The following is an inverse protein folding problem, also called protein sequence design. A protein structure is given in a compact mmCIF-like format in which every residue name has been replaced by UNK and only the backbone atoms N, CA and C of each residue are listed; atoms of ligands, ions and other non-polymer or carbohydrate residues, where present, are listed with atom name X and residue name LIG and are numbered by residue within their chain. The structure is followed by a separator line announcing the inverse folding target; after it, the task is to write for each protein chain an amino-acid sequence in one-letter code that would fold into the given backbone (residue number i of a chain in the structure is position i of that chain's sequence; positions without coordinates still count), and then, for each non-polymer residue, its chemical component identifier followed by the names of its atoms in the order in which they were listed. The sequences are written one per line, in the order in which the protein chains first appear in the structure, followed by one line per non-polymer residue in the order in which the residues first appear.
data_IF_516393066855
#
_entry.id   IF_516393066855
#
_cell.length_a   1.000
_cell.length_b   1.000
_cell.length_c   1.000
_cell.angle_alpha   90.00
_cell.angle_beta   90.00
_cell.angle_gamma   90.00
#
_symmetry.space_group_name_H-M   'P 1'
#
loop_
_entity.id
_entity.type
_entity.pdbx_description
1 polymer ?
#
# COMPACT_ATOMS: atom_id res chain seq x y z
N UNK A 1 -14.10 38.33 -38.67
CA UNK A 1 -14.77 38.04 -37.81
C UNK A 1 -13.79 36.59 -37.16
N UNK A 2 -13.63 36.76 -35.93
CA UNK A 2 -13.08 35.85 -35.20
C UNK A 2 -13.34 34.41 -35.12
N UNK A 3 -12.58 33.26 -35.51
CA UNK A 3 -12.90 31.82 -34.98
C UNK A 3 -12.90 31.65 -33.83
N UNK A 4 -13.04 31.76 -32.23
CA UNK A 4 -12.62 31.52 -31.35
C UNK A 4 -12.40 29.66 -31.10
N UNK A 5 -11.05 29.71 -31.13
CA UNK A 5 -10.98 28.47 -30.78
C UNK A 5 -10.53 27.89 -29.31
N UNK A 6 -12.28 27.27 -29.23
CA UNK A 6 -12.55 27.00 -27.34
C UNK A 6 -11.74 25.79 -27.30
N UNK A 7 -10.73 25.46 -27.22
CA UNK A 7 -10.23 24.59 -26.18
C UNK A 7 -9.84 24.49 -25.47
N UNK A 8 -10.97 23.63 -24.94
CA UNK A 8 -11.31 23.18 -23.73
C UNK A 8 -10.04 22.95 -23.06
N UNK A 9 -9.69 23.65 -21.56
CA UNK A 9 -8.45 23.05 -21.24
C UNK A 9 -8.64 21.88 -19.87
N UNK A 10 -8.59 20.63 -20.65
CA UNK A 10 -8.74 19.57 -19.86
C UNK A 10 -7.66 18.86 -18.94
N UNK A 11 -6.56 20.46 -18.14
CA UNK A 11 -6.02 20.26 -16.92
C UNK A 11 -6.50 18.70 -16.44
N UNK A 12 -5.87 17.19 -16.19
CA UNK A 12 -6.17 16.37 -15.65
C UNK A 12 -5.16 17.03 -14.44
N UNK A 13 -6.38 17.56 -13.37
CA UNK A 13 -6.04 17.70 -12.37
C UNK A 13 -5.00 16.62 -11.26
N UNK A 14 -3.93 17.21 -11.17
CA UNK A 14 -2.49 15.81 -10.67
C UNK A 14 -3.09 15.85 -9.45
N UNK A 15 -2.86 14.46 -8.93
CA UNK A 15 -3.29 14.56 -7.55
C UNK A 15 -2.13 14.37 -6.87
N UNK A 16 -1.60 15.19 -5.83
CA UNK A 16 -0.62 15.52 -5.18
C UNK A 16 -0.33 13.46 -4.31
N UNK A 17 1.12 13.91 -4.93
CA UNK A 17 1.39 12.57 -4.08
C UNK A 17 2.42 13.27 -2.23
N UNK A 18 1.08 11.77 -1.67
CA UNK A 18 1.38 12.27 -0.13
C UNK A 18 2.31 11.26 0.82
N UNK A 19 2.46 9.82 -0.09
CA UNK A 19 3.20 9.12 0.92
C UNK A 19 3.62 7.98 -0.26
N UNK A 20 5.17 7.12 0.33
CA UNK A 20 5.60 6.12 -0.61
C UNK A 20 5.64 5.02 -0.03
N UNK A 21 5.09 3.41 -0.68
CA UNK A 21 4.54 2.19 -0.22
C UNK A 21 5.62 1.48 0.11
N UNK A 22 6.29 0.95 0.64
CA UNK A 22 7.79 0.17 0.59
C UNK A 22 7.06 -1.55 0.86
N UNK A 23 8.11 -2.30 0.07
CA UNK A 23 7.72 -3.75 0.19
C UNK A 23 9.69 -3.85 0.53
N UNK A 24 9.84 -4.90 1.75
CA UNK A 24 10.78 -4.97 2.18
C UNK A 24 11.13 -6.29 2.38
N UNK A 25 12.37 -6.73 2.10
CA UNK A 25 12.56 -8.24 2.64
C UNK A 25 14.13 -7.80 3.58
N UNK A 26 14.12 -8.14 4.72
CA UNK A 26 15.11 -7.86 5.40
C UNK A 26 15.83 -9.13 5.89
N UNK A 27 15.55 -10.23 5.68
CA UNK A 27 15.74 -11.14 6.29
C UNK A 27 15.73 -12.76 5.13
N UNK A 28 16.64 -13.32 5.42
CA UNK A 28 16.45 -14.97 4.16
C UNK A 28 15.68 -15.39 5.69
N UNK A 29 13.96 -15.70 5.55
CA UNK A 29 13.43 -16.69 6.12
C UNK A 29 13.19 -17.74 5.60
N UNK A 30 13.84 -18.45 4.41
CA UNK A 30 13.58 -19.60 4.09
C UNK A 30 14.57 -20.58 4.41
N UNK A 31 15.73 -19.86 4.32
CA UNK A 31 17.45 -20.60 4.89
C UNK A 31 18.10 -20.52 3.42
N UNK A 32 17.57 -20.20 2.15
CA UNK A 32 18.37 -20.41 0.72
C UNK A 32 19.23 -19.78 0.49
N UNK A 33 19.71 -18.83 1.23
CA UNK A 33 20.42 -17.92 1.36
C UNK A 33 20.73 -16.89 0.14
N UNK A 34 19.20 -16.53 -0.10
CA UNK A 34 19.00 -15.32 -0.74
C UNK A 34 18.15 -14.86 -0.27
N UNK A 35 17.94 -13.38 -0.31
CA UNK A 35 16.68 -11.80 -0.04
C UNK A 35 15.96 -11.94 -1.32
N UNK A 36 14.62 -12.89 -1.07
CA UNK A 36 13.59 -12.64 -2.57
C UNK A 36 12.81 -12.26 -2.30
N UNK A 37 11.59 -12.75 -2.76
CA UNK A 37 9.96 -12.38 -2.36
C UNK A 37 9.59 -13.44 -1.91
N UNK A 38 10.22 -14.73 -1.57
CA UNK A 38 9.91 -15.98 -1.43
C UNK A 38 10.11 -15.83 0.33
N UNK A 39 10.80 -14.50 1.03
CA UNK A 39 10.48 -14.43 2.12
C UNK A 39 9.48 -13.45 2.40
N UNK A 40 9.73 -13.22 3.66
CA UNK A 40 8.22 -13.02 4.96
C UNK A 40 8.75 -10.70 4.50
N UNK A 41 7.72 -10.21 4.04
CA UNK A 41 7.72 -9.15 3.61
C UNK A 41 7.33 -7.62 5.03
N UNK A 42 8.20 -7.12 4.74
CA UNK A 42 7.43 -5.71 5.88
C UNK A 42 7.24 -4.77 4.65
N UNK A 43 5.74 -4.21 5.10
CA UNK A 43 5.14 -2.90 4.73
C UNK A 43 5.39 -2.00 5.60
N UNK A 44 6.10 -0.66 4.23
CA UNK A 44 6.29 0.24 5.28
C UNK A 44 6.03 1.51 4.56
N UNK A 45 6.42 2.90 4.97
CA UNK A 45 5.75 4.12 4.46
C UNK A 45 7.10 5.34 4.80
N UNK A 46 6.72 6.14 3.95
CA UNK A 46 7.55 7.58 4.09
C UNK A 46 6.07 8.54 3.74
N UNK A 47 6.35 9.68 4.14
CA UNK A 47 5.73 10.61 3.27
C UNK A 47 6.39 11.20 2.17
N UNK A 48 5.98 12.02 0.69
CA UNK A 48 6.45 11.95 -0.10
C UNK A 48 7.87 12.78 -0.34
N UNK A 49 8.61 13.39 0.62
CA UNK A 49 9.57 13.69 0.93
C UNK A 49 10.61 12.96 1.49
N UNK A 50 10.41 11.73 1.60
CA UNK A 50 11.37 10.53 2.12
C UNK A 50 11.23 10.52 3.51
N UNK A 51 10.41 11.52 4.88
CA UNK A 51 11.04 11.80 6.04
C UNK A 51 9.73 10.73 6.34
N UNK A 52 9.84 10.63 7.74
CA UNK A 52 8.88 9.72 8.86
C UNK A 52 9.28 8.08 8.38
N UNK A 53 9.99 7.23 8.09
CA UNK A 53 9.87 6.02 7.62
C UNK A 53 9.41 5.34 9.05
N UNK A 54 8.07 4.66 8.84
CA UNK A 54 7.57 3.64 9.37
C UNK A 54 7.08 2.41 8.83
N UNK A 55 7.60 0.97 9.71
CA UNK A 55 7.02 -0.38 9.47
C UNK A 55 6.04 -0.48 10.16
N UNK A 56 4.85 -0.76 8.93
CA UNK A 56 3.43 -0.99 9.84
C UNK A 56 2.82 -2.21 9.71
N UNK A 57 3.13 -3.19 9.07
CA UNK A 57 2.95 -4.48 8.90
C UNK A 57 4.33 -5.44 8.75
N UNK A 58 4.93 -6.22 9.64
CA UNK A 58 5.99 -7.29 9.40
C UNK A 58 5.48 -8.28 9.66
N UNK A 59 6.47 -9.15 9.07
CA UNK A 59 5.61 -10.94 9.05
C UNK A 59 4.84 -11.12 7.33
N UNK A 60 4.67 -10.16 6.58
CA UNK A 60 4.06 -10.29 5.60
C UNK A 60 4.16 -11.58 4.69
N UNK A 61 3.56 -12.97 4.19
CA UNK A 61 3.64 -13.86 3.24
C UNK A 61 3.78 -12.77 2.02
N UNK A 62 2.68 -12.23 1.95
CA UNK A 62 2.17 -11.47 0.13
C UNK A 62 1.24 -10.41 0.36
N UNK A 63 1.97 -9.54 0.13
CA UNK A 63 1.59 -7.87 -0.40
C UNK A 63 0.25 -8.43 -1.80
N UNK A 64 -0.80 -8.16 -1.24
CA UNK A 64 -1.93 -8.52 -2.20
C UNK A 64 -2.62 -7.07 -2.96
N UNK A 65 -2.57 -6.34 -2.48
CA UNK A 65 -2.80 -4.73 -2.93
C UNK A 65 -3.09 -4.00 -1.70
N UNK A 66 -3.26 -2.54 -3.02
CA UNK A 66 -3.89 -1.40 -2.25
C UNK A 66 -4.98 -0.76 -2.64
N UNK A 67 -5.55 0.10 -2.28
CA UNK A 67 -6.68 1.24 -2.76
C UNK A 67 -6.61 2.32 -2.07
N UNK A 68 -6.42 3.59 -2.42
CA UNK A 68 -7.02 4.58 -1.74
C UNK A 68 -8.34 4.69 -1.33
N UNK A 69 -8.77 4.91 -0.26
CA UNK A 69 -10.10 5.10 -0.33
C UNK A 69 -10.50 6.75 0.03
N UNK A 70 -9.77 7.50 0.55
CA UNK A 70 -9.93 9.25 0.56
C UNK A 70 -8.43 9.59 0.53
N UNK A 71 -8.67 11.06 0.60
CA UNK A 71 -7.20 11.98 0.91
C UNK A 71 -6.26 11.51 2.11
N UNK A 72 -6.72 10.90 3.11
CA UNK A 72 -6.00 10.79 4.06
C UNK A 72 -6.17 9.17 4.53
N UNK A 73 -6.56 8.21 3.41
CA UNK A 73 -6.67 7.06 4.15
C UNK A 73 -6.51 5.88 2.56
N UNK A 74 -5.51 4.67 3.31
CA UNK A 74 -5.54 3.71 2.14
C UNK A 74 -5.80 2.46 3.27
N UNK A 75 -6.48 1.60 1.99
CA UNK A 75 -6.63 0.10 2.40
C UNK A 75 -5.47 -0.55 1.45
N UNK A 76 -4.96 -1.35 2.53
CA UNK A 76 -3.76 -2.02 2.29
C UNK A 76 -4.85 -3.97 2.39
N UNK A 77 -4.47 -4.62 1.41
CA UNK A 77 -4.65 -6.21 1.47
C UNK A 77 -3.20 -6.84 1.69
N UNK A 78 -2.96 -7.79 2.20
CA UNK A 78 -1.76 -8.43 2.83
C UNK A 78 -2.16 -9.99 3.01
N UNK A 79 -1.35 -10.99 3.25
CA UNK A 79 -1.33 -12.07 3.51
C UNK A 79 -0.46 -12.45 4.88
N UNK A 80 -0.95 -12.84 6.09
CA UNK A 80 0.06 -13.41 7.04
C UNK A 80 -0.03 -14.90 7.63
N UNK A 81 0.73 -15.79 7.48
CA UNK A 81 0.50 -17.00 8.31
C UNK A 81 -0.78 -17.76 7.47
N UNK A 82 -0.71 -17.39 6.09
CA UNK A 82 -1.56 -17.96 4.97
C UNK A 82 -3.08 -17.44 5.33
N UNK A 83 -3.13 -16.46 6.10
CA UNK A 83 -4.83 -15.68 6.28
C UNK A 83 -4.70 -13.86 5.63
N UNK A 84 -5.62 -14.19 4.25
CA UNK A 84 -5.53 -12.43 3.95
C UNK A 84 -6.44 -11.79 4.79
N UNK A 85 -5.75 -10.70 4.96
CA UNK A 85 -6.09 -9.30 6.06
C UNK A 85 -6.71 -8.11 5.08
N UNK A 86 -7.10 -6.96 5.12
CA UNK A 86 -7.40 -6.06 5.01
C UNK A 86 -7.18 -5.06 6.69
N UNK A 87 -6.57 -4.21 6.12
CA UNK A 87 -6.27 -2.76 7.38
C UNK A 87 -6.35 -1.12 6.37
N UNK A 88 -6.78 -0.30 7.41
CA UNK A 88 -6.63 1.04 6.77
C UNK A 88 -5.16 1.34 7.34
N UNK A 89 -4.37 2.05 6.59
CA UNK A 89 -3.66 3.16 6.86
C UNK A 89 -4.10 4.64 6.86
N UNK A 90 -3.98 5.80 7.85
CA UNK A 90 -3.74 6.97 7.96
C UNK A 90 -2.70 6.76 6.99
N UNK A 91 -3.17 8.06 6.11
CA UNK A 91 -1.62 8.94 5.14
C UNK A 91 -1.02 10.00 6.32
N UNK A 92 -1.58 10.45 7.38
CA UNK A 92 -1.46 12.03 8.02
C UNK A 92 0.01 11.45 9.11
N UNK A 93 0.14 9.51 9.59
CA UNK A 93 0.93 9.17 10.39
C UNK A 93 1.13 7.50 10.64
N UNK A 94 0.45 7.06 9.25
CA UNK A 94 1.17 5.53 8.85
C UNK A 94 0.31 4.85 9.99
N UNK A 95 -0.72 5.39 10.87
CA UNK A 95 -1.05 4.23 11.62
C UNK A 95 -2.33 3.21 11.29
N UNK A 96 -1.76 1.67 11.68
CA UNK A 96 -3.23 0.83 11.10
C UNK A 96 -4.28 1.21 11.86
N UNK A 97 -5.61 0.86 11.23
CA UNK A 97 -6.70 0.35 12.03
C UNK A 97 -7.47 -0.62 11.69
N UNK A 98 -8.73 -0.96 12.10
CA UNK A 98 -9.16 -1.80 11.12
C UNK A 98 -8.99 -3.17 10.91
N UNK A 99 -7.80 -3.68 11.02
CA UNK A 99 -7.04 -4.65 10.70
C UNK A 99 -8.37 -5.93 10.70
N UNK A 100 -8.46 -6.31 9.95
CA UNK A 100 -9.70 -7.45 9.77
C UNK A 100 -9.18 -8.80 8.81
N UNK A 101 -9.30 -10.15 9.27
CA UNK A 101 -9.55 -11.18 8.40
C UNK A 101 -10.20 -11.31 7.26
N UNK A 102 -10.08 -11.55 5.93
CA UNK A 102 -10.95 -11.42 4.87
C UNK A 102 -11.63 -12.41 5.10
N UNK A 103 -12.86 -13.11 4.36
CA UNK A 103 -13.54 -14.37 4.65
C UNK A 103 -12.82 -14.62 3.31
N UNK A 104 -12.59 -16.46 3.86
CA UNK A 104 -12.66 -17.59 2.58
C UNK A 104 -13.68 -17.36 1.52
N UNK A 105 -13.36 -16.73 0.49
CA UNK A 105 -14.68 -16.98 -0.84
C UNK A 105 -14.18 -18.51 -1.08
N UNK A 106 -15.61 -19.32 -0.89
CA UNK A 106 -15.42 -21.17 -1.45
C UNK A 106 -15.70 -21.40 -0.32
N UNK A 107 -16.81 -21.62 -0.11
CA UNK A 107 -16.89 -22.95 1.08
C UNK A 107 -18.79 -23.54 0.27
N UNK A 108 -18.67 -24.84 -0.62
CA UNK A 108 -19.96 -25.02 -0.33
C UNK A 108 -20.59 -25.60 0.83
#
# INVERSE_FOLDING_TARGET
ISETNDRANNRVESKPVIAVLYHLIKQDTNGDGRLTNNDMLTIAFTHYNGNDYQEVVSGVDRFLGYKVLNANSLLILYQRDAIAYSAKVSLDNFALSNETELPKVGQP
#
